data_IF_788430285784
#
_entry.id   IF_788430285784
#
_cell.length_a   1.000
_cell.length_b   1.000
_cell.length_c   1.000
_cell.angle_alpha   90.00
_cell.angle_beta   90.00
_cell.angle_gamma   90.00
#
_symmetry.space_group_name_H-M   'P 1'
#
loop_
_entity.id
_entity.type
_entity.pdbx_description
1 polymer ?
#
# COMPACT_ATOMS: atom_id res chain seq x y z
N UNK A 1 -3.24 -6.18 -20.93
CA UNK A 1 -2.78 -5.01 -20.32
C UNK A 1 -1.25 -4.70 -20.73
N UNK A 2 -0.72 -4.09 -20.80
CA UNK A 2 0.72 -3.77 -21.46
C UNK A 2 1.29 -3.38 -20.23
N UNK A 3 2.46 -4.98 -19.79
CA UNK A 3 3.50 -4.47 -18.96
C UNK A 3 4.33 -3.52 -18.90
N UNK A 4 4.43 -2.61 -17.53
CA UNK A 4 4.58 -1.11 -17.93
C UNK A 4 6.38 -1.53 -18.21
N UNK A 5 6.95 -0.55 -19.00
CA UNK A 5 8.42 -0.56 -19.47
C UNK A 5 8.77 0.48 -18.11
N UNK A 6 10.35 -0.06 -17.83
CA UNK A 6 10.54 1.48 -16.81
C UNK A 6 11.96 2.03 -17.19
N UNK A 7 11.72 2.43 -18.27
CA UNK A 7 12.65 3.11 -19.20
C UNK A 7 12.82 4.23 -19.15
N UNK A 8 12.18 5.30 -18.78
CA UNK A 8 12.39 6.44 -18.46
C UNK A 8 13.34 6.68 -16.69
N UNK A 9 13.84 8.02 -16.70
CA UNK A 9 14.19 8.32 -15.42
C UNK A 9 13.04 8.32 -14.50
N UNK A 10 12.13 9.21 -15.04
CA UNK A 10 10.53 8.97 -14.02
C UNK A 10 9.90 7.89 -13.52
N UNK A 11 9.92 6.78 -14.61
CA UNK A 11 9.21 5.36 -13.91
C UNK A 11 10.28 4.79 -13.61
N UNK A 12 11.28 4.78 -13.42
CA UNK A 12 12.45 3.84 -12.49
C UNK A 12 12.75 4.64 -11.34
N UNK A 13 12.55 5.97 -11.21
CA UNK A 13 12.53 6.74 -9.53
C UNK A 13 11.41 6.13 -9.20
N UNK A 14 10.22 6.30 -9.68
CA UNK A 14 8.59 5.64 -9.20
C UNK A 14 8.65 4.14 -8.50
N UNK A 15 9.42 3.55 -9.64
CA UNK A 15 9.38 1.94 -9.30
C UNK A 15 10.50 1.63 -8.30
N UNK A 16 11.63 2.54 -7.75
CA UNK A 16 12.07 2.72 -6.42
C UNK A 16 11.61 3.02 -5.97
N UNK A 17 11.00 3.60 -5.66
CA UNK A 17 9.86 4.39 -4.35
C UNK A 17 8.92 2.83 -4.10
N UNK A 18 8.07 2.73 -5.59
CA UNK A 18 7.27 1.85 -4.86
C UNK A 18 8.13 0.37 -4.39
N UNK A 19 9.02 0.26 -4.50
CA UNK A 19 10.07 -1.29 -4.10
C UNK A 19 10.20 -0.95 -2.73
N UNK A 20 10.30 0.51 -2.17
CA UNK A 20 11.13 0.98 -0.94
C UNK A 20 9.94 0.87 -0.01
N UNK A 21 8.14 1.39 -0.41
CA UNK A 21 7.62 0.89 0.60
C UNK A 21 7.22 -0.30 0.39
N UNK A 22 7.00 -1.21 -0.80
CA UNK A 22 6.75 -2.47 -0.23
C UNK A 22 7.23 -3.32 0.21
N UNK A 23 8.68 -2.89 0.56
CA UNK A 23 9.62 -3.11 1.77
C UNK A 23 9.18 -3.29 3.01
N UNK A 24 9.09 -2.22 3.23
CA UNK A 24 8.47 -1.50 4.80
C UNK A 24 7.60 -2.02 4.96
N UNK A 25 6.65 -2.13 4.05
CA UNK A 25 5.22 -2.94 4.28
C UNK A 25 5.22 -4.53 4.32
N UNK A 26 6.11 -5.11 4.23
CA UNK A 26 6.84 -6.32 4.13
C UNK A 26 7.51 -6.69 5.71
N UNK A 27 8.06 -5.78 5.72
CA UNK A 27 8.47 -6.15 7.18
C UNK A 27 7.89 -5.67 8.02
N UNK A 28 6.90 -4.63 8.36
CA UNK A 28 5.80 -4.48 9.49
C UNK A 28 4.69 -5.35 10.33
N UNK A 29 4.84 -6.14 9.19
CA UNK A 29 3.78 -7.71 9.97
C UNK A 29 2.78 -7.64 9.68
N UNK A 30 2.24 -6.67 8.67
CA UNK A 30 0.71 -6.26 8.47
C UNK A 30 0.80 -7.30 7.62
N UNK A 31 -0.36 -8.21 7.44
CA UNK A 31 -1.11 -9.52 6.47
C UNK A 31 -2.21 -9.28 6.30
N UNK A 32 -2.13 -9.53 4.95
CA UNK A 32 -3.57 -9.32 3.94
C UNK A 32 -3.41 -7.89 3.00
N UNK A 33 -2.73 -7.81 2.80
CA UNK A 33 -2.44 -6.27 2.07
C UNK A 33 -2.58 -6.57 0.38
N UNK A 34 -3.14 -6.15 -0.13
CA UNK A 34 -3.37 -6.26 -1.89
C UNK A 34 -2.65 -4.75 -2.35
N UNK A 35 -2.14 -5.62 -3.13
CA UNK A 35 -1.30 -4.48 -3.54
C UNK A 35 -1.55 -3.48 -5.21
N UNK A 36 -2.89 -4.08 -5.22
CA UNK A 36 -3.99 -3.36 -6.62
C UNK A 36 -4.38 -2.09 -5.65
N UNK A 37 -4.76 -2.57 -4.41
CA UNK A 37 -5.43 -1.40 -3.65
C UNK A 37 -4.35 -0.39 -2.95
N UNK A 38 -3.44 -0.25 -2.61
CA UNK A 38 -2.20 0.34 -2.53
C UNK A 38 -2.24 1.35 -3.85
N UNK A 39 -2.02 0.45 -4.86
CA UNK A 39 -1.40 1.37 -6.02
C UNK A 39 -2.70 2.16 -6.44
N UNK A 40 -4.48 1.60 -6.07
CA UNK A 40 -5.19 2.59 -6.32
C UNK A 40 -4.87 3.75 -5.18
N UNK A 41 -4.69 3.66 -4.02
CA UNK A 41 -5.07 4.51 -3.09
C UNK A 41 -3.98 5.78 -3.17
N UNK A 42 -2.58 4.98 -3.85
CA UNK A 42 -1.46 6.39 -4.12
C UNK A 42 -2.03 6.73 -5.29
N UNK A 43 -2.32 6.42 -6.50
CA UNK A 43 -3.05 6.90 -7.54
C UNK A 43 -3.86 8.17 -7.45
N UNK A 44 -4.67 7.83 -6.31
CA UNK A 44 -6.11 8.82 -5.79
C UNK A 44 -5.48 10.09 -5.27
N UNK A 45 -4.46 9.47 -4.10
CA UNK A 45 -4.03 10.69 -3.40
C UNK A 45 -2.79 11.70 -4.30
N UNK A 46 -1.55 11.00 -5.37
CA UNK A 46 -1.55 12.11 -6.10
C UNK A 46 -2.17 12.66 -7.30
N UNK A 47 -3.32 12.32 -7.71
CA UNK A 47 -4.46 13.17 -8.24
C UNK A 47 -5.14 13.63 -7.38
N UNK A 48 -5.33 14.11 -6.18
CA UNK A 48 -5.81 14.70 -5.48
C UNK A 48 -7.54 14.50 -5.56
N UNK A 49 -7.73 13.71 -5.83
CA UNK A 49 -8.76 12.48 -6.02
C UNK A 49 -9.92 12.54 -4.73
N UNK A 50 -11.20 12.36 -4.50
CA UNK A 50 -11.32 12.22 -3.35
C UNK A 50 -11.47 9.96 -3.07
N UNK A 51 -11.34 10.20 -2.06
CA UNK A 51 -10.75 8.77 -1.60
C UNK A 51 -12.27 7.46 -1.96
N UNK A 52 -12.13 7.03 -2.75
CA UNK A 52 -12.80 5.83 -3.47
C UNK A 52 -13.56 5.28 -2.50
N UNK A 53 -13.37 4.81 -1.16
CA UNK A 53 -13.19 4.14 0.13
C UNK A 53 -13.84 5.23 1.15
N UNK A 54 -14.88 5.84 2.35
CA UNK A 54 -15.49 6.25 2.78
C UNK A 54 -13.93 6.26 3.98
N UNK A 55 -14.02 7.66 4.83
CA UNK A 55 -12.15 8.01 5.54
C UNK A 55 -13.02 6.50 6.56
N UNK A 56 -13.85 6.91 7.64
CA UNK A 56 -14.33 6.03 8.46
C UNK A 56 -14.08 4.81 8.42
N UNK A 57 -14.11 3.61 7.23
CA UNK A 57 -14.02 2.83 6.85
C UNK A 57 -12.49 2.19 6.39
N UNK A 58 -11.81 3.58 5.96
CA UNK A 58 -10.42 3.24 6.15
C UNK A 58 -9.73 2.99 6.98
N UNK A 59 -10.22 4.01 8.11
CA UNK A 59 -9.69 3.90 9.58
C UNK A 59 -9.82 2.30 10.47
N UNK A 60 -10.99 2.32 10.14
CA UNK A 60 -11.90 0.73 10.70
C UNK A 60 -11.00 -0.25 10.19
N UNK A 61 -10.76 -0.47 9.19
CA UNK A 61 -9.99 -1.38 8.42
C UNK A 61 -8.42 -1.37 8.83
N UNK A 62 -8.01 -0.40 8.66
CA UNK A 62 -5.92 -0.01 9.09
C UNK A 62 -6.05 -0.54 11.10
N UNK A 63 -6.99 -0.15 11.57
CA UNK A 63 -7.15 -0.65 13.01
C UNK A 63 -7.28 -1.75 12.90
N UNK A 64 -8.08 -2.96 12.52
CA UNK A 64 -8.01 -3.88 12.38
C UNK A 64 -6.71 -4.63 12.01
N UNK A 65 -6.15 -4.62 10.75
CA UNK A 65 -4.97 -5.18 10.49
C UNK A 65 -4.26 -4.77 11.44
N UNK A 66 -3.61 -3.63 11.79
CA UNK A 66 -2.42 -3.53 12.80
C UNK A 66 -3.20 -4.64 14.51
N UNK A 67 -4.41 -4.93 14.70
CA UNK A 67 -4.87 -5.36 16.14
C UNK A 67 -4.14 -6.64 15.59
N UNK A 68 -4.52 -7.01 14.22
CA UNK A 68 -4.39 -8.80 13.62
C UNK A 68 -2.65 -8.80 14.00
N UNK A 69 -2.12 -7.68 13.20
CA UNK A 69 -0.46 -8.27 13.41
C UNK A 69 0.30 -7.97 14.70
N UNK A 70 -0.35 -7.48 15.45
CA UNK A 70 0.06 -7.33 17.22
C UNK A 70 -0.12 -8.21 17.66
N UNK A 71 -1.15 -9.11 17.43
CA UNK A 71 -1.70 -10.68 18.22
C UNK A 71 -0.84 -11.49 17.89
N UNK A 72 -0.37 -11.88 16.45
CA UNK A 72 0.60 -12.41 15.91
C UNK A 72 1.74 -12.40 16.30
N UNK A 73 2.53 -10.85 16.26
CA UNK A 73 3.24 -10.35 16.94
C UNK A 73 3.54 -11.03 18.55
N UNK A 74 2.13 -11.10 19.24
CA UNK A 74 2.29 -11.77 20.31
C UNK A 74 2.91 -12.91 20.80
N UNK A 75 1.95 -13.68 19.95
CA UNK A 75 1.84 -14.71 20.14
C UNK A 75 3.35 -15.75 19.10
N UNK A 76 4.00 -15.13 19.11
CA UNK A 76 5.59 -15.92 18.77
C UNK A 76 6.82 -15.33 19.61
#
# INVERSE_FOLDING_TARGET
MTTPTFDTIEAQASYGIGLQVGQQLSESGLQGLLPEALVAGIADALEGKHPAVPVDVVHRALREIHERADAVRRQR
#
